data_IF_014737477702
#
_entry.id   IF_014737477702
#
_cell.length_a   1.000
_cell.length_b   1.000
_cell.length_c   1.000
_cell.angle_alpha   90.00
_cell.angle_beta   90.00
_cell.angle_gamma   90.00
#
_symmetry.space_group_name_H-M   'P 1'
#
loop_
_entity.id
_entity.type
_entity.pdbx_description
1 polymer ?
#
# COMPACT_ATOMS: atom_id res chain seq x y z
N UNK A 1 10.81 -54.20 -12.66
CA UNK A 1 11.47 -53.79 -14.10
C UNK A 1 11.35 -52.46 -14.34
N UNK A 2 12.96 -52.05 -14.52
CA UNK A 2 13.47 -50.83 -13.76
C UNK A 2 13.45 -49.84 -15.11
N UNK A 3 12.53 -49.18 -15.70
CA UNK A 3 12.66 -47.74 -16.31
C UNK A 3 13.42 -46.80 -16.30
N UNK A 4 14.29 -46.71 -17.69
CA UNK A 4 15.72 -46.61 -18.06
C UNK A 4 15.23 -44.46 -17.98
N UNK A 5 16.10 -43.59 -17.21
CA UNK A 5 16.18 -42.02 -18.09
C UNK A 5 17.57 -41.74 -18.36
N UNK A 6 17.37 -41.91 -19.40
CA UNK A 6 18.90 -41.24 -19.92
C UNK A 6 19.01 -39.86 -19.90
N UNK A 7 20.27 -39.67 -18.97
CA UNK A 7 21.18 -38.74 -18.48
C UNK A 7 21.56 -38.02 -20.17
N UNK A 8 21.34 -36.56 -20.40
CA UNK A 8 21.52 -35.86 -21.72
C UNK A 8 22.84 -35.09 -21.14
N UNK A 9 24.42 -35.34 -21.20
CA UNK A 9 25.26 -34.95 -21.18
C UNK A 9 25.16 -33.47 -22.18
N UNK A 10 24.86 -32.32 -21.95
CA UNK A 10 24.91 -31.06 -23.22
C UNK A 10 27.21 -30.60 -23.05
N UNK A 11 27.35 -30.87 -23.60
CA UNK A 11 28.69 -30.40 -23.64
C UNK A 11 28.79 -28.84 -24.45
N UNK A 12 28.96 -27.66 -23.33
CA UNK A 12 29.10 -26.61 -23.83
C UNK A 12 30.18 -26.21 -24.48
N UNK A 13 29.89 -25.73 -26.25
CA UNK A 13 31.23 -25.62 -27.06
C UNK A 13 31.08 -23.97 -26.97
N UNK A 14 31.88 -23.25 -26.48
CA UNK A 14 31.97 -21.73 -27.05
C UNK A 14 32.77 -21.95 -28.26
N UNK A 15 32.04 -21.60 -29.20
CA UNK A 15 33.05 -20.97 -30.30
C UNK A 15 32.64 -19.22 -30.80
N UNK A 16 33.88 -18.67 -30.44
CA UNK A 16 34.05 -17.40 -30.89
C UNK A 16 34.54 -17.38 -32.61
N UNK A 17 33.05 -16.77 -33.45
CA UNK A 17 33.31 -17.21 -34.94
C UNK A 17 33.72 -15.29 -34.55
N UNK A 18 34.93 -15.01 -35.56
CA UNK A 18 34.97 -14.09 -36.78
C UNK A 18 34.66 -12.59 -36.39
N UNK A 19 36.10 -12.25 -35.81
CA UNK A 19 36.37 -10.38 -36.44
C UNK A 19 37.28 -9.84 -35.67
N UNK A 20 38.68 -9.72 -35.75
CA UNK A 20 39.91 -9.10 -34.76
C UNK A 20 39.38 -7.91 -35.57
N UNK A 21 38.98 -7.07 -35.10
CA UNK A 21 39.13 -5.65 -35.27
C UNK A 21 38.12 -4.62 -34.53
N UNK A 22 38.20 -4.32 -33.64
CA UNK A 22 38.10 -3.34 -32.41
C UNK A 22 38.63 -2.90 -31.04
N UNK A 23 39.77 -2.23 -31.17
CA UNK A 23 40.01 -1.90 -29.70
C UNK A 23 39.19 -1.76 -28.48
N UNK A 24 39.15 -2.91 -27.46
CA UNK A 24 38.79 -2.59 -26.30
C UNK A 24 39.44 -2.95 -25.32
N UNK A 25 39.80 -2.04 -24.01
CA UNK A 25 40.74 -2.14 -22.93
C UNK A 25 39.37 -2.52 -22.23
N UNK A 26 39.41 -3.75 -21.72
CA UNK A 26 38.36 -4.19 -20.34
C UNK A 26 39.09 -5.14 -20.01
N UNK A 27 39.73 -4.37 -18.27
CA UNK A 27 40.12 -5.27 -16.89
C UNK A 27 39.13 -6.45 -16.36
N UNK A 28 38.89 -7.18 -16.69
CA UNK A 28 37.20 -8.04 -16.01
C UNK A 28 37.54 -9.37 -16.26
N UNK A 29 38.90 -10.19 -17.32
CA UNK A 29 38.51 -11.66 -18.02
C UNK A 29 38.61 -12.30 -16.37
N UNK A 30 39.72 -12.11 -15.36
CA UNK A 30 39.73 -13.12 -14.46
C UNK A 30 38.45 -13.92 -13.26
N UNK A 31 37.26 -12.84 -13.80
CA UNK A 31 36.05 -12.73 -12.94
C UNK A 31 35.03 -13.83 -13.33
N UNK A 32 35.15 -14.09 -14.52
CA UNK A 32 33.91 -15.19 -15.11
C UNK A 32 34.59 -17.06 -14.62
N UNK A 33 35.79 -17.23 -14.90
CA UNK A 33 36.44 -18.66 -14.51
C UNK A 33 36.24 -18.67 -13.03
N UNK A 34 35.99 -17.76 -12.31
CA UNK A 34 35.69 -18.12 -10.84
C UNK A 34 34.58 -18.26 -10.53
N UNK A 35 33.92 -17.78 -10.88
CA UNK A 35 31.96 -17.39 -10.85
C UNK A 35 31.67 -19.10 -11.08
N UNK A 36 32.42 -19.55 -11.98
CA UNK A 36 31.68 -20.72 -13.28
C UNK A 36 32.33 -22.19 -12.07
N UNK A 37 33.48 -22.13 -11.49
CA UNK A 37 34.07 -23.13 -10.35
C UNK A 37 33.29 -23.00 -9.23
N UNK A 38 32.39 -22.19 -8.85
CA UNK A 38 31.49 -21.95 -7.31
C UNK A 38 30.25 -22.76 -7.42
N UNK A 39 29.37 -22.41 -8.90
CA UNK A 39 28.33 -23.31 -8.69
C UNK A 39 27.75 -24.28 -9.56
N UNK A 40 28.62 -25.17 -10.50
CA UNK A 40 28.90 -26.24 -11.07
C UNK A 40 30.10 -27.08 -10.81
N UNK A 41 30.43 -28.21 -9.94
CA UNK A 41 31.37 -28.46 -9.68
C UNK A 41 31.82 -30.14 -10.43
N UNK A 42 30.72 -30.12 -11.62
CA UNK A 42 31.11 -31.70 -12.33
C UNK A 42 31.10 -31.24 -13.81
N UNK A 43 31.61 -29.62 -14.10
CA UNK A 43 31.91 -29.14 -15.83
C UNK A 43 33.34 -29.39 -15.88
N UNK A 44 33.51 -30.29 -16.56
CA UNK A 44 35.12 -30.18 -17.46
C UNK A 44 35.32 -28.98 -18.24
N UNK A 45 36.14 -27.49 -17.95
CA UNK A 45 35.99 -26.88 -18.96
C UNK A 45 37.37 -26.96 -19.64
N UNK A 46 37.48 -26.71 -21.03
CA UNK A 46 38.76 -26.93 -21.59
C UNK A 46 38.89 -25.90 -22.54
N UNK A 47 40.12 -24.85 -22.29
CA UNK A 47 40.41 -23.12 -22.52
C UNK A 47 41.78 -24.39 -23.80
N UNK A 48 41.76 -23.92 -24.94
CA UNK A 48 42.79 -24.06 -26.17
C UNK A 48 43.44 -22.48 -25.90
N UNK A 49 44.57 -22.51 -25.58
CA UNK A 49 45.55 -21.19 -25.89
C UNK A 49 45.92 -21.21 -27.06
N UNK A 50 45.96 -20.20 -28.22
CA UNK A 50 47.05 -20.24 -29.38
C UNK A 50 47.97 -19.56 -28.31
N UNK A 51 48.90 -19.39 -28.93
CA UNK A 51 50.74 -19.42 -28.82
C UNK A 51 50.89 -18.21 -28.43
N UNK A 52 52.09 -17.93 -27.30
CA UNK A 52 52.53 -16.70 -27.52
C UNK A 52 52.86 -15.75 -26.42
N UNK A 53 52.98 -15.60 -25.52
CA UNK A 53 53.06 -14.93 -24.11
C UNK A 53 53.52 -15.09 -23.29
N UNK A 54 55.36 -15.09 -23.60
CA UNK A 54 56.23 -15.12 -22.00
C UNK A 54 55.56 -14.10 -20.54
N UNK A 55 55.05 -14.49 -19.57
CA UNK A 55 55.46 -14.32 -18.24
C UNK A 55 56.27 -15.45 -17.39
N UNK A 56 57.36 -14.36 -16.96
CA UNK A 56 57.90 -15.16 -16.02
C UNK A 56 57.85 -15.95 -14.82
N UNK A 57 57.79 -17.46 -14.47
CA UNK A 57 57.64 -18.52 -13.56
C UNK A 57 58.92 -18.29 -12.63
N UNK A 58 59.03 -17.91 -11.55
CA UNK A 58 59.83 -18.14 -10.46
C UNK A 58 58.70 -18.57 -8.78
N UNK A 59 59.56 -19.85 -8.56
CA UNK A 59 60.43 -20.01 -7.19
C UNK A 59 58.45 -20.87 -6.77
N UNK A 60 58.28 -22.49 -6.83
CA UNK A 60 57.81 -23.10 -6.09
C UNK A 60 59.05 -23.46 -4.63
N UNK A 61 58.76 -23.56 -3.87
CA UNK A 61 59.33 -23.77 -2.33
C UNK A 61 58.34 -24.64 -1.83
N UNK A 62 58.67 -25.87 -1.47
CA UNK A 62 57.45 -27.07 -0.86
C UNK A 62 58.40 -26.98 0.57
N UNK A 63 57.75 -26.44 1.79
CA UNK A 63 58.28 -26.58 2.90
C UNK A 63 56.92 -27.13 3.61
N UNK A 64 56.84 -28.31 4.11
CA UNK A 64 56.16 -29.33 4.62
C UNK A 64 56.13 -29.14 6.29
N UNK A 65 55.13 -28.38 6.68
CA UNK A 65 55.29 -28.70 8.41
C UNK A 65 53.74 -28.93 8.86
N UNK A 66 53.50 -29.75 9.27
CA UNK A 66 51.55 -30.24 10.18
C UNK A 66 51.57 -29.36 10.93
N UNK A 67 50.29 -28.67 10.54
CA UNK A 67 49.22 -27.97 11.73
C UNK A 67 48.04 -28.79 11.42
N UNK A 68 47.21 -29.15 12.70
CA UNK A 68 45.65 -29.62 12.57
C UNK A 68 45.13 -28.56 11.64
N UNK A 69 44.22 -29.00 10.78
CA UNK A 69 42.54 -27.67 10.79
C UNK A 69 42.05 -28.28 12.00
N UNK A 70 42.08 -26.62 12.72
CA UNK A 70 40.91 -26.34 13.70
C UNK A 70 39.89 -25.71 12.33
N UNK A 71 39.13 -26.67 11.75
CA UNK A 71 37.45 -25.78 11.21
C UNK A 71 37.03 -24.75 12.43
N UNK A 72 37.07 -23.33 12.09
CA UNK A 72 36.18 -22.64 12.67
C UNK A 72 34.71 -22.95 12.60
N UNK A 73 34.18 -22.75 13.38
CA UNK A 73 32.43 -23.34 13.36
C UNK A 73 32.09 -22.36 12.26
N UNK A 74 31.25 -23.11 11.45
CA UNK A 74 30.72 -21.60 10.60
C UNK A 74 29.68 -20.71 11.88
N UNK A 75 29.85 -19.50 11.37
CA UNK A 75 29.14 -18.61 12.62
C UNK A 75 27.44 -18.90 12.15
N UNK A 76 27.08 -19.36 12.76
CA UNK A 76 25.38 -19.58 12.86
C UNK A 76 25.23 -18.30 12.20
N UNK A 77 24.18 -18.48 11.18
CA UNK A 77 23.74 -17.41 10.67
C UNK A 77 22.00 -17.08 11.58
N UNK A 78 22.86 -15.96 12.00
CA UNK A 78 21.50 -15.48 13.15
C UNK A 78 20.16 -15.90 12.81
N UNK A 79 19.32 -16.28 13.49
CA UNK A 79 17.77 -16.80 13.10
C UNK A 79 17.29 -15.25 12.79
N UNK A 80 17.40 -15.42 11.15
CA UNK A 80 16.52 -14.39 10.61
C UNK A 80 15.00 -14.09 11.35
N UNK A 81 15.14 -12.19 11.95
CA UNK A 81 14.04 -12.26 12.75
C UNK A 81 12.97 -12.81 12.19
N UNK A 82 12.10 -13.79 12.88
CA UNK A 82 10.98 -14.51 12.78
C UNK A 82 9.87 -13.24 12.97
N UNK A 83 9.76 -11.91 12.46
CA UNK A 83 8.92 -11.42 11.91
C UNK A 83 7.76 -12.53 11.41
N UNK A 84 6.60 -12.47 12.77
CA UNK A 84 5.65 -13.58 12.75
C UNK A 84 4.44 -13.28 11.33
N UNK A 85 5.13 -14.60 10.56
CA UNK A 85 4.11 -14.77 8.81
C UNK A 85 2.70 -14.07 9.77
N UNK A 86 2.14 -13.46 9.65
CA UNK A 86 0.82 -12.86 9.62
C UNK A 86 -0.21 -12.68 8.68
N UNK A 87 -1.14 -14.23 9.21
CA UNK A 87 -2.31 -14.08 8.14
C UNK A 87 -3.19 -12.76 7.76
N UNK A 88 -3.49 -12.84 7.17
CA UNK A 88 -4.02 -11.32 6.38
C UNK A 88 -5.52 -10.79 7.68
N UNK A 89 -6.26 -12.20 7.35
CA UNK A 89 -7.12 -11.99 8.88
C UNK A 89 -6.75 -12.12 10.31
N UNK A 90 -5.74 -12.25 10.83
CA UNK A 90 -4.88 -11.77 11.76
C UNK A 90 -4.29 -10.51 11.51
N UNK A 91 -3.95 -9.89 10.83
CA UNK A 91 -3.53 -8.63 10.53
C UNK A 91 -4.99 -7.66 10.79
N UNK A 92 -5.89 -8.11 10.64
CA UNK A 92 -7.53 -7.30 10.41
C UNK A 92 -7.68 -7.16 11.87
N UNK A 93 -7.52 -9.09 12.77
CA UNK A 93 -7.67 -8.65 13.90
C UNK A 93 -6.93 -7.55 14.88
N UNK A 94 -5.36 -7.95 14.53
CA UNK A 94 -5.16 -7.47 15.68
C UNK A 94 -5.50 -5.64 15.29
N UNK A 95 -5.12 -5.43 14.43
CA UNK A 95 -5.48 -3.87 13.83
C UNK A 95 -6.33 -3.14 13.84
N UNK A 96 -7.10 -3.66 13.55
CA UNK A 96 -8.61 -2.87 12.73
C UNK A 96 -9.72 -3.41 13.83
N UNK A 97 -9.80 -4.81 13.95
CA UNK A 97 -11.33 -5.25 14.81
C UNK A 97 -10.95 -5.34 16.29
N UNK A 98 -10.03 -5.06 17.13
CA UNK A 98 -9.46 -4.57 18.35
C UNK A 98 -9.19 -3.25 18.79
N UNK A 99 -8.69 -1.92 17.64
CA UNK A 99 -9.15 -0.48 18.00
C UNK A 99 -10.46 -0.46 18.26
N UNK A 100 -11.30 -1.15 16.95
CA UNK A 100 -12.79 -0.73 16.66
C UNK A 100 -13.58 -1.23 17.64
N UNK A 101 -13.35 -2.41 18.23
CA UNK A 101 -13.96 -3.09 19.86
C UNK A 101 -13.68 -1.62 20.68
N UNK A 102 -12.65 -1.26 20.59
CA UNK A 102 -12.84 -0.16 22.00
C UNK A 102 -13.37 1.03 21.84
N UNK A 103 -13.28 1.67 20.55
CA UNK A 103 -14.27 2.61 20.01
C UNK A 103 -15.89 2.43 20.17
N UNK A 104 -15.95 1.40 19.87
CA UNK A 104 -17.62 0.79 20.07
C UNK A 104 -18.00 1.14 21.53
N UNK A 105 -17.21 0.31 22.26
CA UNK A 105 -17.21 0.07 23.44
C UNK A 105 -17.30 1.77 24.49
N UNK A 106 -16.02 2.26 23.76
CA UNK A 106 -16.50 3.97 24.84
C UNK A 106 -17.69 4.87 24.01
N UNK A 107 -18.09 4.50 22.61
CA UNK A 107 -19.51 5.24 22.29
C UNK A 107 -20.97 4.63 22.97
N UNK A 108 -20.88 3.36 23.32
CA UNK A 108 -21.66 2.43 23.70
C UNK A 108 -22.18 3.31 25.60
N UNK A 109 -20.56 3.76 25.78
CA UNK A 109 -20.37 4.07 27.46
C UNK A 109 -20.85 5.90 27.77
N UNK A 110 -20.04 6.41 26.26
CA UNK A 110 -20.65 7.81 26.27
C UNK A 110 -22.43 7.95 26.08
N UNK A 111 -22.60 7.57 25.01
CA UNK A 111 -24.48 7.11 25.18
C UNK A 111 -25.04 6.90 26.72
N UNK A 112 -24.70 5.88 26.80
CA UNK A 112 -25.04 5.42 28.52
C UNK A 112 -24.68 6.56 29.71
N UNK A 113 -24.08 7.85 29.62
CA UNK A 113 -23.77 8.68 29.94
C UNK A 113 -24.40 9.99 29.85
N UNK A 114 -25.12 9.92 28.81
CA UNK A 114 -26.22 10.88 27.97
C UNK A 114 -25.08 11.87 26.88
N UNK A 115 -23.70 11.39 26.56
CA UNK A 115 -22.99 12.30 26.32
C UNK A 115 -23.35 12.03 24.09
N UNK A 116 -24.65 12.78 24.24
CA UNK A 116 -24.27 12.69 22.43
C UNK A 116 -23.53 13.72 21.68
N UNK A 117 -23.71 13.54 19.88
CA UNK A 117 -23.42 14.10 19.18
C UNK A 117 -23.78 15.91 19.66
N UNK A 118 -22.57 16.82 18.89
CA UNK A 118 -23.71 18.10 19.12
C UNK A 118 -24.61 18.32 18.30
N UNK A 119 -25.34 19.11 18.34
CA UNK A 119 -26.48 19.56 17.41
C UNK A 119 -26.38 19.73 15.63
N UNK A 120 -25.16 20.09 15.40
CA UNK A 120 -24.97 20.79 14.37
C UNK A 120 -24.67 19.23 13.39
N UNK A 121 -24.47 18.47 14.41
CA UNK A 121 -23.73 17.25 13.45
C UNK A 121 -24.60 15.92 13.98
N UNK A 122 -26.03 16.53 14.30
CA UNK A 122 -27.42 15.32 14.24
C UNK A 122 -28.04 15.74 13.12
N UNK A 123 -27.16 15.65 12.04
CA UNK A 123 -28.26 15.29 10.75
C UNK A 123 -28.87 13.96 10.37
N UNK A 124 -28.23 13.35 10.86
CA UNK A 124 -28.51 11.76 10.10
C UNK A 124 -28.00 10.89 11.27
N UNK A 125 -28.74 9.38 11.50
CA UNK A 125 -28.12 8.39 12.58
C UNK A 125 -26.72 8.37 11.91
N UNK A 126 -25.82 8.13 12.81
CA UNK A 126 -23.89 7.36 12.46
C UNK A 126 -24.33 6.15 12.29
N UNK A 127 -25.09 5.68 13.02
CA UNK A 127 -25.19 4.64 12.41
C UNK A 127 -25.27 3.84 10.73
N UNK A 128 -26.37 4.66 10.53
CA UNK A 128 -26.74 4.75 9.17
C UNK A 128 -25.95 5.62 8.42
N UNK A 129 -25.08 6.39 8.61
CA UNK A 129 -23.90 6.97 8.24
C UNK A 129 -22.83 6.23 7.20
N UNK A 130 -22.49 5.12 8.85
CA UNK A 130 -21.55 4.15 8.50
C UNK A 130 -21.69 3.20 7.83
N UNK A 131 -23.21 2.72 8.15
CA UNK A 131 -23.32 1.64 7.19
C UNK A 131 -23.27 1.93 5.27
N UNK A 132 -24.08 3.22 5.02
CA UNK A 132 -24.04 4.03 3.78
C UNK A 132 -22.31 4.42 3.44
N UNK A 133 -21.80 4.94 4.64
CA UNK A 133 -20.44 4.52 3.68
C UNK A 133 -19.07 3.52 3.23
N UNK A 134 -19.68 2.72 4.25
CA UNK A 134 -18.97 1.54 3.89
C UNK A 134 -19.60 0.59 2.38
N UNK A 135 -21.24 0.50 2.73
CA UNK A 135 -21.27 0.20 1.24
C UNK A 135 -20.76 1.03 0.30
N UNK A 136 -20.86 2.33 -0.15
CA UNK A 136 -20.24 2.88 -1.02
C UNK A 136 -19.14 2.72 -1.30
N UNK A 137 -18.17 3.16 -0.21
CA UNK A 137 -16.47 2.31 -0.23
C UNK A 137 -16.24 0.96 -0.78
N UNK A 138 -17.01 -0.13 -0.87
CA UNK A 138 -17.09 -1.34 -1.13
C UNK A 138 -17.52 -1.33 -2.53
N UNK A 139 -18.45 -0.90 -3.03
CA UNK A 139 -19.08 -0.53 -4.47
C UNK A 139 -17.79 0.18 -5.39
N UNK A 140 -17.40 1.69 -5.31
CA UNK A 140 -16.77 2.36 -5.66
C UNK A 140 -14.79 1.72 -5.22
N UNK A 141 -14.23 1.20 -4.35
CA UNK A 141 -13.01 0.28 -4.19
C UNK A 141 -13.12 -0.82 -4.90
N UNK A 142 -14.21 -1.73 -5.40
CA UNK A 142 -13.89 -2.63 -5.72
C UNK A 142 -13.09 -2.80 -7.50
N UNK A 143 -13.91 -2.27 -8.23
CA UNK A 143 -13.39 -2.18 -9.36
C UNK A 143 -11.90 -1.70 -9.67
N UNK A 144 -11.44 -0.83 -8.96
CA UNK A 144 -9.84 -0.43 -8.79
C UNK A 144 -8.80 -1.33 -8.12
N UNK A 145 -9.70 -1.90 -7.30
CA UNK A 145 -8.73 -2.98 -6.51
C UNK A 145 -8.15 -3.88 -7.55
N UNK A 146 -9.52 -4.32 -8.15
CA UNK A 146 -9.35 -5.57 -8.74
C UNK A 146 -8.43 -4.99 -10.20
N UNK A 147 -8.34 -4.17 -10.72
CA UNK A 147 -7.25 -3.63 -11.62
C UNK A 147 -6.12 -3.46 -10.98
N UNK A 148 -5.95 -2.70 -9.97
CA UNK A 148 -4.29 -3.24 -9.38
C UNK A 148 -3.68 -4.80 -9.03
N UNK A 149 -4.92 -5.48 -8.87
CA UNK A 149 -4.31 -6.78 -8.32
C UNK A 149 -4.01 -7.38 -9.37
N UNK A 150 -4.97 -7.38 -10.81
CA UNK A 150 -5.12 -8.05 -11.83
C UNK A 150 -4.20 -7.14 -12.66
N UNK A 151 -3.61 -6.08 -12.43
CA UNK A 151 -2.27 -5.07 -13.57
C UNK A 151 -1.13 -5.73 -12.51
N UNK A 152 -0.97 -6.27 -11.68
CA UNK A 152 0.18 -6.54 -10.57
C UNK A 152 0.69 -5.02 -10.17
N UNK A 153 0.19 -4.50 -10.04
CA UNK A 153 0.39 -2.96 -9.12
C UNK A 153 0.98 -3.44 -7.54
N UNK A 154 0.36 -4.45 -7.04
CA UNK A 154 0.47 -5.02 -5.77
C UNK A 154 -0.57 -6.44 -5.96
N UNK A 155 0.51 -7.17 -5.09
CA UNK A 155 -0.33 -8.68 -4.81
C UNK A 155 0.02 -9.34 -3.27
N UNK A 156 -0.98 -10.35 -3.29
CA UNK A 156 -0.72 -11.02 -2.29
C UNK A 156 0.51 -12.30 -2.26
N UNK A 157 0.65 -12.90 -1.13
CA UNK A 157 1.10 -13.85 -0.40
C UNK A 157 0.16 -15.12 -0.27
N UNK A 158 -0.27 -15.98 -1.65
CA UNK A 158 -1.57 -17.39 -1.50
C UNK A 158 -1.25 -17.88 0.15
N UNK A 159 -0.30 -17.94 0.56
CA UNK A 159 -0.31 -18.90 1.91
C UNK A 159 -1.18 -17.77 2.94
N UNK A 160 -0.88 -16.90 2.74
CA UNK A 160 -1.14 -16.04 3.77
C UNK A 160 -2.46 -14.88 3.70
N UNK A 161 -2.95 -15.12 2.81
CA UNK A 161 -4.82 -15.21 2.55
C UNK A 161 -5.32 -16.90 2.50
N UNK A 162 -6.83 -16.55 2.49
CA UNK A 162 -7.31 -17.94 2.83
C UNK A 162 -7.75 -18.12 1.45
N UNK A 163 -7.72 -17.80 0.01
CA UNK A 163 -7.80 -18.51 -1.34
C UNK A 163 -9.26 -18.01 -1.79
N UNK A 164 -10.15 -17.42 -1.07
CA UNK A 164 -10.96 -16.25 -1.34
C UNK A 164 -11.48 -15.55 -2.22
N UNK A 165 -11.13 -15.77 -3.61
CA UNK A 165 -10.93 -14.36 -4.61
C UNK A 165 -12.25 -13.84 -4.99
N UNK A 166 -12.68 -12.46 -4.87
CA UNK A 166 -13.98 -12.14 -5.48
C UNK A 166 -13.23 -11.06 -6.71
N UNK A 167 -13.28 -11.81 -7.67
CA UNK A 167 -12.17 -11.41 -8.63
C UNK A 167 -11.17 -12.17 -8.49
N UNK A 168 -10.08 -10.70 -8.52
CA UNK A 168 -8.07 -10.93 -8.15
C UNK A 168 -8.33 -10.44 -6.65
N UNK A 169 -8.98 -10.15 -6.20
CA UNK A 169 -8.66 -10.12 -4.65
C UNK A 169 -9.19 -10.83 -3.60
N UNK A 170 -8.70 -10.92 -2.50
CA UNK A 170 -9.17 -11.77 -1.74
C UNK A 170 -10.02 -11.36 -0.65
N UNK A 171 -10.78 -11.97 -0.36
CA UNK A 171 -12.20 -11.61 0.59
C UNK A 171 -11.97 -10.93 2.14
N UNK A 172 -10.44 -10.59 2.84
CA UNK A 172 -9.90 -10.10 3.57
C UNK A 172 -9.81 -8.68 3.49
N UNK A 173 -9.32 -8.36 1.98
CA UNK A 173 -9.29 -7.10 1.44
C UNK A 173 -10.89 -6.41 1.07
N UNK A 174 -11.65 -6.88 0.99
CA UNK A 174 -13.28 -6.57 0.95
C UNK A 174 -13.53 -6.10 2.78
N UNK A 175 -13.16 -7.12 3.39
CA UNK A 175 -13.61 -7.03 5.22
C UNK A 175 -12.98 -5.72 5.41
N UNK A 176 -11.29 -5.86 4.58
CA UNK A 176 -10.59 -4.08 5.12
C UNK A 176 -11.40 -3.03 4.43
N UNK A 177 -12.13 -3.01 3.27
CA UNK A 177 -13.03 -2.08 3.16
C UNK A 177 -14.00 -1.28 3.53
N UNK A 178 -14.78 -2.29 4.58
CA UNK A 178 -15.54 -2.23 5.94
C UNK A 178 -15.26 -2.15 7.36
N UNK A 179 -13.88 -2.41 7.82
CA UNK A 179 -13.62 -2.20 8.95
C UNK A 179 -12.90 -1.18 8.70
N UNK A 180 -11.84 -0.54 8.10
CA UNK A 180 -11.28 0.66 7.76
C UNK A 180 -12.31 2.04 7.79
N UNK A 181 -13.57 1.64 7.30
CA UNK A 181 -14.33 3.02 7.28
C UNK A 181 -15.55 2.63 8.44
N UNK A 182 -15.40 1.74 8.93
CA UNK A 182 -16.18 1.76 9.99
C UNK A 182 -14.85 2.04 11.20
N UNK A 183 -13.83 1.95 11.42
CA UNK A 183 -12.49 2.21 12.21
C UNK A 183 -12.47 3.83 12.39
N UNK A 184 -12.44 4.03 11.08
CA UNK A 184 -11.64 5.95 10.95
C UNK A 184 -13.56 6.43 11.55
N UNK A 185 -14.57 6.11 10.69
CA UNK A 185 -15.79 6.65 10.74
C UNK A 185 -16.20 6.78 12.81
N UNK A 186 -15.90 5.36 13.32
CA UNK A 186 -15.72 5.71 14.99
C UNK A 186 -15.19 6.39 15.56
N UNK A 187 -14.07 6.77 15.49
CA UNK A 187 -13.06 7.17 15.56
C UNK A 187 -13.06 8.39 15.50
N UNK A 188 -13.85 9.70 14.05
CA UNK A 188 -14.27 10.60 13.68
C UNK A 188 -15.78 10.56 15.01
N UNK A 189 -16.39 10.06 14.92
CA UNK A 189 -17.53 10.03 15.88
C UNK A 189 -17.46 10.11 17.34
N UNK A 190 -16.30 9.41 17.87
CA UNK A 190 -15.38 9.59 19.20
C UNK A 190 -14.93 10.89 19.42
N UNK A 191 -14.11 12.00 18.25
CA UNK A 191 -13.91 13.13 18.05
C UNK A 191 -14.88 14.18 18.54
N UNK A 192 -15.81 13.95 17.69
CA UNK A 192 -16.63 14.86 17.12
C UNK A 192 -17.63 14.76 18.51
N UNK A 193 -17.80 14.03 19.51
CA UNK A 193 -18.40 13.98 20.95
C UNK A 193 -17.78 14.53 21.99
N UNK A 194 -16.58 14.32 21.83
CA UNK A 194 -15.23 15.31 22.31
C UNK A 194 -14.59 16.42 22.25
N UNK A 195 -14.74 17.04 21.26
CA UNK A 195 -13.75 18.34 20.45
C UNK A 195 -15.22 19.31 21.05
N UNK A 196 -15.01 20.47 21.22
CA UNK A 196 -15.42 21.88 20.76
C UNK A 196 -16.28 22.00 19.23
N UNK A 197 -17.36 22.23 19.14
CA UNK A 197 -17.85 23.14 17.95
C UNK A 197 -17.65 23.87 17.49
N UNK A 198 -17.04 24.19 16.19
CA UNK A 198 -16.78 25.45 15.68
C UNK A 198 -18.54 25.64 15.15
N UNK A 199 -19.34 27.08 15.90
CA UNK A 199 -20.47 27.10 15.00
C UNK A 199 -19.91 28.69 13.72
N UNK A 200 -18.94 28.76 13.82
CA UNK A 200 -18.08 30.10 13.06
C UNK A 200 -17.95 29.97 11.00
N UNK A 201 -19.03 30.22 10.40
CA UNK A 201 -19.31 30.08 9.25
C UNK A 201 -17.93 30.91 8.60
N UNK A 202 -17.42 29.97 7.26
CA UNK A 202 -16.41 30.50 7.28
C UNK A 202 -16.94 31.79 6.06
N UNK A 203 -16.42 33.06 6.08
CA UNK A 203 -16.48 34.36 5.66
C UNK A 203 -16.55 34.19 4.13
N UNK A 204 -16.52 33.54 3.09
CA UNK A 204 -16.17 33.31 1.95
C UNK A 204 -16.44 31.92 1.29
N UNK A 205 -18.13 31.23 1.53
CA UNK A 205 -18.12 30.00 1.59
C UNK A 205 -17.82 29.07 -0.21
N UNK A 206 -18.53 30.17 -0.98
CA UNK A 206 -17.83 29.68 -2.62
C UNK A 206 -16.82 29.57 -2.74
N UNK A 207 -16.10 30.78 -2.36
CA UNK A 207 -14.48 30.66 -2.80
C UNK A 207 -14.08 29.78 -2.26
N UNK A 208 -14.29 29.38 -1.11
CA UNK A 208 -13.18 27.56 -0.13
C UNK A 208 -13.80 26.44 -1.14
N UNK A 209 -15.13 26.60 -1.25
CA UNK A 209 -15.59 25.18 -2.48
C UNK A 209 -15.36 25.22 -3.73
N UNK A 210 -15.08 26.35 -4.41
CA UNK A 210 -15.07 26.30 -5.84
C UNK A 210 -13.36 26.20 -5.58
N UNK A 211 -12.28 26.80 -4.60
CA UNK A 211 -11.35 27.13 -4.72
C UNK A 211 -10.46 25.89 -4.27
N UNK A 212 -10.84 25.10 -3.48
CA UNK A 212 -10.26 23.63 -3.06
C UNK A 212 -10.42 22.81 -4.74
N UNK A 213 -11.93 22.40 -5.08
CA UNK A 213 -12.03 22.03 -5.75
C UNK A 213 -11.34 22.39 -6.76
N UNK A 214 -11.00 23.30 -7.52
CA UNK A 214 -10.34 23.67 -8.77
C UNK A 214 -8.83 23.26 -8.82
N UNK A 215 -8.29 23.94 -7.32
CA UNK A 215 -6.52 22.95 -6.94
C UNK A 215 -6.90 21.48 -6.75
N UNK A 216 -7.87 20.77 -6.70
CA UNK A 216 -7.98 19.43 -6.66
C UNK A 216 -8.05 18.51 -8.22
N UNK A 217 -9.06 19.36 -8.99
CA UNK A 217 -9.07 19.33 -9.94
C UNK A 217 -7.87 19.12 -10.97
N UNK A 218 -6.99 20.05 -10.63
CA UNK A 218 -5.89 20.35 -11.81
C UNK A 218 -4.90 19.26 -11.21
N UNK A 219 -5.05 18.34 -10.02
CA UNK A 219 -4.12 17.40 -9.67
C UNK A 219 -4.37 16.16 -10.68
N UNK A 220 -5.78 16.02 -10.10
CA UNK A 220 -6.68 14.89 -11.02
C UNK A 220 -6.39 14.95 -12.30
N UNK A 221 -6.21 16.32 -13.17
CA UNK A 221 -6.16 16.17 -14.22
C UNK A 221 -4.60 15.55 -15.32
N UNK A 222 -4.11 16.01 -13.84
CA UNK A 222 -2.63 15.93 -14.10
C UNK A 222 -1.93 14.39 -13.25
N UNK A 223 -2.85 13.56 -12.92
CA UNK A 223 -2.75 12.66 -12.64
C UNK A 223 -3.22 11.06 -13.45
N UNK A 224 -4.47 11.49 -14.22
CA UNK A 224 -5.20 11.13 -15.30
C UNK A 224 -4.27 10.75 -16.39
N UNK A 225 -3.64 12.30 -16.66
CA UNK A 225 -3.04 12.72 -18.17
C UNK A 225 -1.62 11.80 -17.55
N UNK A 226 -1.17 11.92 -16.53
CA UNK A 226 0.14 10.96 -16.30
C UNK A 226 0.21 9.13 -16.83
N UNK A 227 -1.28 8.73 -16.09
CA UNK A 227 -1.88 7.33 -16.13
C UNK A 227 -1.86 7.14 -17.58
N UNK A 228 -2.63 7.94 -18.68
CA UNK A 228 -2.21 7.37 -19.93
C UNK A 228 -1.91 7.79 -20.70
N UNK A 229 -0.49 8.30 -20.66
CA UNK A 229 0.67 8.20 -20.62
C UNK A 229 1.41 6.81 -20.51
N UNK A 230 1.05 5.90 -19.85
CA UNK A 230 1.76 4.79 -19.41
C UNK A 230 3.04 4.45 -19.06
N UNK A 231 3.58 5.78 -18.38
CA UNK A 231 4.89 5.87 -17.24
C UNK A 231 4.68 4.75 -16.06
N UNK A 232 5.42 3.89 -16.74
CA UNK A 232 5.60 2.17 -15.61
C UNK A 232 5.77 2.94 -13.69
N UNK A 233 6.31 3.25 -13.55
CA UNK A 233 6.87 3.63 -12.38
C UNK A 233 6.40 4.68 -11.53
N UNK A 234 5.09 5.15 -12.03
CA UNK A 234 4.27 5.87 -11.45
C UNK A 234 2.84 5.78 -11.68
N UNK A 235 2.99 4.65 -12.20
CA UNK A 235 1.52 3.47 -12.40
C UNK A 235 0.48 3.76 -11.18
N UNK A 236 1.18 3.34 -9.67
CA UNK A 236 0.25 2.89 -8.73
C UNK A 236 -0.39 4.91 -8.16
N UNK A 237 0.81 5.47 -7.86
CA UNK A 237 0.78 6.64 -7.44
C UNK A 237 -0.35 7.47 -8.63
N UNK A 238 -0.70 7.47 -9.91
CA UNK A 238 -1.27 8.51 -10.65
C UNK A 238 -2.57 7.91 -10.54
N UNK A 239 -2.99 6.11 -10.77
CA UNK A 239 -4.10 6.22 -10.86
C UNK A 239 -4.96 5.78 -8.85
N UNK A 240 -4.16 5.92 -8.30
CA UNK A 240 -4.69 6.06 -6.72
C UNK A 240 -5.48 7.39 -6.87
N UNK A 241 -4.70 9.02 -7.54
CA UNK A 241 -5.12 9.62 -7.71
C UNK A 241 -5.87 9.77 -8.38
N UNK A 242 -6.23 9.16 -9.62
CA UNK A 242 -7.32 9.74 -10.34
C UNK A 242 -8.56 9.15 -9.55
N UNK A 243 -8.30 8.04 -9.44
CA UNK A 243 -9.55 7.05 -8.63
C UNK A 243 -10.16 7.98 -7.31
N UNK A 244 -9.28 8.64 -6.40
CA UNK A 244 -9.70 9.39 -5.26
C UNK A 244 -10.44 10.16 -4.69
N UNK A 245 -9.50 11.17 -5.89
CA UNK A 245 -9.69 12.76 -6.27
C UNK A 245 -11.18 13.06 -6.89
N UNK A 246 -11.51 12.16 -7.57
CA UNK A 246 -12.96 12.05 -8.17
C UNK A 246 -14.03 12.63 -6.93
N UNK A 247 -14.04 11.37 -6.05
CA UNK A 247 -15.24 11.53 -4.89
C UNK A 247 -15.06 12.54 -3.89
N UNK A 248 -13.83 13.09 -3.45
CA UNK A 248 -13.19 14.30 -2.38
C UNK A 248 -13.25 15.15 -3.27
N UNK A 249 -13.24 15.77 -5.07
CA UNK A 249 -13.84 16.77 -5.42
C UNK A 249 -15.26 16.94 -5.24
N UNK A 250 -16.13 15.80 -5.38
CA UNK A 250 -17.25 16.13 -5.33
C UNK A 250 -17.88 16.60 -3.86
N UNK A 251 -17.21 15.82 -2.53
CA UNK A 251 -17.16 16.73 -1.44
C UNK A 251 -16.71 17.92 -1.25
N UNK A 252 -15.86 18.39 -1.89
CA UNK A 252 -15.42 19.62 -1.84
C UNK A 252 -16.13 20.88 -2.31
N UNK A 253 -16.51 20.64 -3.32
CA UNK A 253 -17.72 21.14 -4.38
C UNK A 253 -18.84 21.18 -3.60
N UNK A 254 -19.58 20.31 -2.94
CA UNK A 254 -20.56 20.03 -2.26
C UNK A 254 -20.89 21.05 -1.13
N UNK A 255 -19.64 20.78 0.01
CA UNK A 255 -19.60 21.35 1.09
C UNK A 255 -18.41 21.60 1.60
N UNK A 256 -17.15 22.51 0.76
CA UNK A 256 -15.98 22.53 1.44
C UNK A 256 -15.76 23.44 2.42
N UNK A 257 -17.01 24.48 2.39
CA UNK A 257 -17.17 25.48 3.82
C UNK A 257 -17.58 24.65 5.18
N UNK A 258 -18.33 23.75 4.79
CA UNK A 258 -18.97 22.99 5.86
C UNK A 258 -17.60 21.93 6.86
N UNK A 259 -16.90 21.41 5.77
CA UNK A 259 -15.06 20.81 5.66
C UNK A 259 -14.64 21.72 6.50
N UNK A 260 -14.87 23.19 5.83
CA UNK A 260 -13.49 24.26 6.44
C UNK A 260 -14.44 24.45 7.58
N UNK A 261 -15.56 24.48 7.79
CA UNK A 261 -16.00 25.17 9.72
C UNK A 261 -15.50 23.97 10.11
N UNK A 262 -15.56 22.81 10.39
CA UNK A 262 -14.89 21.27 11.16
C UNK A 262 -13.68 21.17 10.68
N UNK A 263 -12.49 22.03 10.34
CA UNK A 263 -11.37 21.62 9.74
C UNK A 263 -10.70 20.81 10.85
N UNK A 264 -10.75 21.10 11.77
CA UNK A 264 -10.35 20.52 13.47
C UNK A 264 -10.95 18.93 13.41
N UNK A 265 -11.89 18.88 13.65
CA UNK A 265 -12.49 17.63 13.73
C UNK A 265 -12.15 16.71 12.28
N UNK A 266 -11.72 17.31 11.26
CA UNK A 266 -11.70 16.96 9.60
C UNK A 266 -10.17 15.95 9.63
N UNK A 267 -9.43 17.46 9.98
CA UNK A 267 -7.90 16.97 10.14
C UNK A 267 -7.54 16.30 11.09
N UNK A 268 -8.23 15.73 12.79
CA UNK A 268 -7.80 14.65 13.47
C UNK A 268 -8.72 13.27 13.63
N UNK A 269 -9.51 13.50 12.63
CA UNK A 269 -10.12 12.17 11.99
C UNK A 269 -9.13 12.08 11.13
N UNK A 270 -8.77 12.45 9.94
CA UNK A 270 -7.66 11.95 8.93
C UNK A 270 -6.39 11.46 9.56
N UNK A 271 -5.15 12.81 10.21
CA UNK A 271 -4.19 12.66 10.61
C UNK A 271 -4.15 11.33 11.17
N UNK A 272 -4.60 11.57 12.49
CA UNK A 272 -4.13 10.01 13.29
C UNK A 272 -4.63 8.76 13.04
N UNK A 273 -5.60 8.43 11.74
CA UNK A 273 -5.79 7.24 11.32
C UNK A 273 -5.11 7.04 10.27
N UNK A 274 -4.80 7.71 9.76
CA UNK A 274 -3.69 7.12 8.38
C UNK A 274 -2.57 7.15 8.92
N UNK A 275 -1.64 7.79 9.44
CA UNK A 275 -0.46 7.28 10.67
C UNK A 275 -0.70 6.12 11.22
N UNK A 276 -1.64 5.47 11.92
CA UNK A 276 -1.73 4.63 12.77
C UNK A 276 -2.11 3.91 11.76
N UNK A 277 -2.72 3.61 10.81
CA UNK A 277 -2.74 2.93 9.73
C UNK A 277 -1.83 2.20 8.49
N UNK A 278 -1.08 3.28 8.12
CA UNK A 278 0.02 3.28 7.66
C UNK A 278 1.14 2.53 8.70
N UNK A 279 1.29 2.65 9.83
CA UNK A 279 1.97 2.08 10.44
C UNK A 279 1.90 0.78 10.31
N UNK A 280 0.86 0.38 11.16
CA UNK A 280 0.24 -1.35 10.82
C UNK A 280 0.30 -1.93 9.56
N UNK A 281 0.37 -0.93 8.63
CA UNK A 281 0.75 -1.66 6.56
C UNK A 281 1.89 -1.84 7.04
N UNK A 282 2.66 -1.08 7.54
CA UNK A 282 4.35 -1.23 7.32
C UNK A 282 4.90 -2.39 7.92
N UNK A 283 4.04 -3.14 9.06
CA UNK A 283 3.88 -3.95 9.42
C UNK A 283 3.74 -5.38 8.99
N UNK A 284 2.74 -5.60 7.77
CA UNK A 284 2.22 -6.59 6.82
C UNK A 284 3.44 -6.78 5.76
N UNK A 285 3.69 -4.98 5.16
CA UNK A 285 4.10 -5.59 4.36
C UNK A 285 5.69 -6.27 4.40
N UNK A 286 6.34 -5.52 5.00
CA UNK A 286 7.58 -6.87 6.26
C UNK A 286 7.11 -7.92 6.83
N UNK A 287 5.81 -8.23 7.10
CA UNK A 287 5.64 -9.87 7.60
C UNK A 287 5.35 -10.63 6.21
N UNK A 288 5.19 -10.00 4.50
CA UNK A 288 4.94 -10.05 3.52
C UNK A 288 3.80 -10.36 2.96
N UNK A 289 2.45 -9.65 3.97
CA UNK A 289 1.29 -10.21 3.87
C UNK A 289 0.73 -10.02 1.96
N UNK A 290 1.61 -8.51 1.39
CA UNK A 290 1.48 -8.40 0.49
C UNK A 290 2.63 -7.45 -0.48
N UNK A 291 2.70 -7.42 -1.52
CA UNK A 291 4.05 -6.31 -1.98
C UNK A 291 3.51 -5.77 -3.22
N UNK A 292 4.25 -4.87 -3.28
CA UNK A 292 3.90 -3.57 -4.02
C UNK A 292 5.25 -3.44 -5.28
N UNK A 293 4.40 -3.37 -6.33
CA UNK A 293 5.43 -3.48 -7.69
C UNK A 293 6.62 -1.90 -7.57
N UNK A 294 7.84 -2.74 -7.37
CA UNK A 294 8.64 -1.39 -7.71
C UNK A 294 8.85 -0.97 -9.09
N UNK A 295 8.44 -1.50 -9.87
CA UNK A 295 8.40 -1.32 -11.41
C UNK A 295 7.24 -0.18 -11.94
N UNK A 296 6.36 -0.15 -10.72
CA UNK A 296 5.15 0.49 -10.80
C UNK A 296 4.71 1.85 -9.28
N UNK A 297 5.95 1.46 -9.07
CA UNK A 297 6.15 2.58 -7.55
C UNK A 297 7.34 3.82 -7.65
N UNK A 298 7.12 5.20 -7.16
CA UNK A 298 8.12 5.87 -7.50
C UNK A 298 9.24 5.54 -6.14
N UNK A 299 9.25 4.26 -5.91
CA UNK A 299 10.51 3.68 -4.80
C UNK A 299 11.10 4.21 -4.17
N UNK A 300 9.93 5.65 -3.71
CA UNK A 300 10.21 6.37 -2.65
C UNK A 300 9.46 5.44 -1.04
N UNK A 301 10.55 5.16 0.07
CA UNK A 301 9.82 5.07 1.35
C UNK A 301 10.10 5.48 2.87
N UNK A 302 8.94 5.82 3.16
CA UNK A 302 9.10 6.21 4.64
C UNK A 302 9.30 5.39 5.56
N UNK A 303 9.85 5.77 6.49
CA UNK A 303 11.17 5.05 7.44
C UNK A 303 11.65 4.04 6.99
N UNK A 304 11.83 3.84 5.44
CA UNK A 304 12.39 2.80 4.79
C UNK A 304 11.88 1.70 4.48
N UNK A 305 10.75 1.97 5.13
CA UNK A 305 9.52 0.53 4.73
C UNK A 305 8.70 0.91 3.82
N UNK A 306 7.83 1.83 4.32
CA UNK A 306 6.23 1.67 3.76
C UNK A 306 6.36 2.41 2.66
N UNK A 307 6.29 2.11 1.50
CA UNK A 307 5.76 2.50 -0.01
C UNK A 307 5.05 3.86 0.04
N UNK A 308 5.38 5.21 -0.34
CA UNK A 308 4.64 6.29 0.07
C UNK A 308 3.44 6.47 -0.57
N UNK A 309 3.10 5.63 -1.53
CA UNK A 309 1.55 5.22 -2.38
C UNK A 309 0.98 4.76 -1.49
N UNK A 310 1.37 4.01 -0.11
CA UNK A 310 0.61 3.44 0.78
C UNK A 310 -0.39 4.54 1.21
N UNK A 311 1.17 4.90 2.15
CA UNK A 311 0.67 6.46 3.16
C UNK A 311 -0.22 7.16 2.46
N UNK A 312 -0.02 7.49 1.28
CA UNK A 312 -0.84 8.35 0.62
C UNK A 312 -2.09 7.59 0.32
N UNK A 313 -2.57 6.32 -0.25
CA UNK A 313 -3.81 5.77 -0.16
C UNK A 313 -4.54 5.57 1.47
N UNK A 314 -3.77 5.50 2.41
CA UNK A 314 -4.31 5.79 3.81
C UNK A 314 -4.84 6.89 3.86
N UNK A 315 -3.93 7.82 3.83
CA UNK A 315 -4.61 9.31 3.46
C UNK A 315 -5.70 10.09 3.10
N UNK A 316 -5.84 9.41 1.77
CA UNK A 316 -7.47 9.72 0.49
C UNK A 316 -7.98 8.78 0.87
N UNK A 317 -8.07 7.70 1.39
CA UNK A 317 -9.31 6.45 2.00
C UNK A 317 -9.51 7.68 3.25
N UNK A 318 -9.04 7.86 4.30
CA UNK A 318 -9.24 8.25 5.31
C UNK A 318 -9.47 10.04 5.52
N UNK A 319 -9.44 10.44 4.34
CA UNK A 319 -10.02 11.94 3.88
C UNK A 319 -11.56 11.51 3.33
N UNK A 320 -11.49 10.17 2.77
CA UNK A 320 -12.66 10.22 1.85
C UNK A 320 -13.90 9.88 2.90
N UNK A 321 -13.22 9.06 3.98
CA UNK A 321 -14.28 8.99 5.17
C UNK A 321 -14.77 10.06 5.93
N UNK A 322 -13.86 10.63 6.57
CA UNK A 322 -13.81 11.85 7.17
C UNK A 322 -14.58 12.98 6.80
N UNK A 323 -14.27 13.19 5.57
CA UNK A 323 -14.78 14.07 5.11
C UNK A 323 -16.55 13.77 4.63
N UNK A 324 -16.65 12.62 4.03
CA UNK A 324 -17.98 12.40 3.99
C UNK A 324 -18.65 11.73 5.48
N UNK A 325 -18.61 11.06 6.37
CA UNK A 325 -18.84 11.18 7.73
C UNK A 325 -19.27 12.50 8.10
N UNK A 326 -18.58 13.48 7.67
CA UNK A 326 -18.64 15.49 8.39
C UNK A 326 -19.71 15.62 7.48
N UNK A 327 -19.92 15.54 6.37
CA UNK A 327 -20.72 16.36 5.38
C UNK A 327 -22.08 15.32 5.68
N UNK A 328 -22.14 13.80 6.05
CA UNK A 328 -23.75 13.78 5.63
C UNK A 328 -24.55 13.67 7.78
N UNK A 329 -23.48 13.79 8.43
CA UNK A 329 -24.07 14.08 9.57
C UNK A 329 -23.94 15.79 9.83
N UNK A 330 -23.75 16.57 9.09
CA UNK A 330 -23.98 18.04 9.39
C UNK A 330 -24.90 19.00 8.73
N UNK A 331 -25.83 19.07 9.73
CA UNK A 331 -27.26 19.37 9.48
C UNK A 331 -27.17 20.47 8.19
N UNK A 332 -25.92 21.48 7.95
CA UNK A 332 -25.80 22.02 7.01
C UNK A 332 -25.92 21.39 5.32
N UNK A 333 -25.54 20.44 5.71
CA UNK A 333 -26.10 19.38 4.28
C UNK A 333 -27.00 19.36 4.28
N UNK A 334 -27.99 18.80 5.00
CA UNK A 334 -29.21 18.58 4.82
C UNK A 334 -29.96 20.05 4.33
N UNK A 335 -29.63 20.82 4.02
CA UNK A 335 -30.32 22.58 3.69
C UNK A 335 -30.26 22.17 2.17
N UNK A 336 -28.97 21.40 1.72
CA UNK A 336 -28.27 21.34 0.48
C UNK A 336 -29.06 20.39 -0.72
N UNK A 337 -28.90 19.19 0.54
CA UNK A 337 -29.92 17.81 -0.47
C UNK A 337 -30.74 17.79 -1.28
N UNK A 338 -31.46 17.34 -2.38
CA UNK A 338 -32.26 17.74 -3.22
C UNK A 338 -33.79 16.93 -2.09
N UNK A 339 -34.92 17.49 -2.11
CA UNK A 339 -36.16 17.01 -1.40
C UNK A 339 -36.66 15.50 -1.84
N UNK A 340 -36.44 14.87 -3.00
CA UNK A 340 -36.42 13.61 -3.40
C UNK A 340 -35.59 12.58 -2.51
N UNK A 341 -33.88 12.98 -2.18
CA UNK A 341 -33.51 12.23 -1.41
C UNK A 341 -33.83 12.26 0.34
N UNK A 342 -34.35 13.71 0.61
CA UNK A 342 -34.73 14.12 2.43
C UNK A 342 -35.38 12.98 2.15
N UNK A 343 -36.67 13.39 1.21
CA UNK A 343 -37.78 12.04 1.55
C UNK A 343 -37.54 10.37 2.11
N UNK A 344 -36.26 10.11 0.86
CA UNK A 344 -35.85 8.66 0.96
C UNK A 344 -35.01 8.34 2.22
N UNK A 345 -34.38 9.66 3.02
CA UNK A 345 -33.51 9.33 4.29
C UNK A 345 -34.26 9.70 5.40
N UNK A 346 -35.61 10.05 5.35
CA UNK A 346 -36.71 10.21 5.78
C UNK A 346 -36.63 11.32 7.19
N UNK A 347 -35.82 12.29 6.19
CA UNK A 347 -35.45 13.58 6.94
C UNK A 347 -36.45 14.53 7.14
N UNK A 348 -36.79 15.07 8.73
CA UNK A 348 -38.01 16.26 8.92
C UNK A 348 -37.53 17.20 8.15
N UNK A 349 -38.80 17.69 7.19
CA UNK A 349 -38.63 19.31 7.03
C UNK A 349 -38.73 20.32 7.93
N UNK A 350 -37.03 20.92 7.34
CA UNK A 350 -36.98 21.78 8.59
C UNK A 350 -37.44 23.29 8.27
#
# INVERSE_FOLDING_TARGET
MTFIVKSVQKKLMIGTAHNCSAHLRAPHFPCLIDLFSKNLPNIHISVRSCHDALITCSKIIFVGATRANRVSPVAHLKPERRFALMKYFGFLFRFIVIPLAALTFWAWRDKKRGKDLPDTLKGIFPEAALAGLATVAVAYTTPWDNYLVATKVWWYDPKLVTGFLLGWVPIEEYTFFVLQTLLTGSWLLFLARNLPVNEQKPKNPMLIRLGVTAALALIWARSVLAFLRGGKSRTYLSITLAWALIPIMIQTLFGGDILWQHRRLVALGIIPTTIYLSAADSLAIEGGTWTISPEKSINFKIGGKLPFEEALFFFLTNTLISMGMTLVLSKDSQKRVPPRVRRWLRLKDQ
#
